data_IF_902662299832
#
_entry.id   IF_902662299832
#
_cell.length_a   1.000
_cell.length_b   1.000
_cell.length_c   1.000
_cell.angle_alpha   90.00
_cell.angle_beta   90.00
_cell.angle_gamma   90.00
#
_symmetry.space_group_name_H-M   'P 1'
#
loop_
_entity.id
_entity.type
_entity.pdbx_description
1 polymer ?
#
# COMPACT_ATOMS: atom_id res chain seq x y z
N UNK A 1 -21.16 -0.96 -18.89
CA UNK A 1 -19.56 0.26 -18.89
C UNK A 1 -18.39 -0.33 -17.66
N UNK A 2 -17.12 -0.57 -18.19
CA UNK A 2 -16.57 -0.85 -17.00
C UNK A 2 -16.13 -0.38 -15.66
N UNK A 3 -15.69 -0.68 -14.31
CA UNK A 3 -15.50 0.17 -13.82
C UNK A 3 -14.22 0.00 -13.81
N UNK A 4 -13.19 1.16 -13.63
CA UNK A 4 -12.01 1.45 -13.48
C UNK A 4 -11.57 1.59 -11.75
N UNK A 5 -10.27 0.40 -11.68
CA UNK A 5 -9.81 0.73 -10.26
C UNK A 5 -8.29 1.85 -10.53
N UNK A 6 -8.01 2.38 -9.65
CA UNK A 6 -7.12 3.32 -10.09
C UNK A 6 -6.00 2.76 -7.96
N UNK A 7 -5.03 2.51 -7.94
CA UNK A 7 -4.15 2.35 -6.90
C UNK A 7 -3.48 3.69 -6.68
N UNK A 8 -3.59 4.00 -5.36
CA UNK A 8 -1.83 4.98 -5.29
C UNK A 8 -1.77 4.47 -3.73
N UNK A 9 -0.17 4.56 -3.81
CA UNK A 9 0.84 4.31 -2.32
C UNK A 9 1.82 5.25 -2.16
N UNK A 10 1.49 5.54 -0.41
CA UNK A 10 2.39 6.84 -0.31
C UNK A 10 2.51 6.07 0.81
N UNK A 11 3.92 6.68 1.01
CA UNK A 11 4.67 6.26 2.03
C UNK A 11 5.63 7.15 2.99
N UNK A 12 5.36 8.00 4.19
CA UNK A 12 5.65 8.73 4.65
C UNK A 12 6.27 9.02 6.21
N UNK A 13 7.34 9.69 6.53
CA UNK A 13 7.37 9.20 8.45
C UNK A 13 6.96 10.25 8.79
N UNK A 14 6.29 10.20 10.10
CA UNK A 14 5.93 10.91 11.08
C UNK A 14 6.79 11.40 12.43
N UNK A 15 7.36 12.00 12.38
CA UNK A 15 8.44 12.43 13.64
C UNK A 15 8.00 12.54 14.74
N UNK A 16 6.65 13.33 14.86
CA UNK A 16 5.79 13.39 16.37
C UNK A 16 5.83 11.74 16.38
N UNK A 17 5.15 11.06 16.06
CA UNK A 17 4.58 9.61 16.21
C UNK A 17 5.80 8.51 16.18
N UNK A 18 7.28 8.90 15.69
CA UNK A 18 8.00 8.23 15.36
C UNK A 18 7.68 6.81 15.24
N UNK A 19 7.24 7.32 13.47
CA UNK A 19 6.45 5.59 12.98
C UNK A 19 6.48 6.32 11.20
N UNK A 20 6.22 4.93 10.70
CA UNK A 20 6.32 5.47 9.39
C UNK A 20 4.72 5.20 8.97
N UNK A 21 4.02 5.74 7.88
CA UNK A 21 2.95 5.74 7.62
C UNK A 21 3.00 5.45 6.22
N UNK A 22 2.11 4.08 5.79
CA UNK A 22 1.59 3.85 4.62
C UNK A 22 0.63 3.94 4.26
N UNK A 23 0.37 4.93 3.11
CA UNK A 23 -1.00 5.16 2.68
C UNK A 23 -1.67 4.60 1.51
N UNK A 24 -2.97 3.80 1.84
CA UNK A 24 -2.81 2.92 0.28
C UNK A 24 -4.32 3.71 0.23
N UNK A 25 -4.73 4.31 -1.07
CA UNK A 25 -5.79 4.52 -1.76
C UNK A 25 -6.38 4.26 -3.00
N UNK A 26 -7.81 3.14 -2.80
CA UNK A 26 -8.37 2.57 -3.83
C UNK A 26 -9.16 3.92 -4.43
N UNK A 27 -9.24 3.87 -5.67
CA UNK A 27 -10.61 4.27 -6.25
C UNK A 27 -11.00 3.60 -7.44
N UNK A 28 -12.61 3.58 -7.01
CA UNK A 28 -13.22 2.83 -7.77
C UNK A 28 -13.90 3.78 -8.83
N UNK A 29 -13.92 3.63 -10.26
CA UNK A 29 -14.72 4.88 -10.64
C UNK A 29 -15.62 4.15 -11.87
N UNK A 30 -16.61 3.92 -11.45
CA UNK A 30 -17.51 3.88 -12.61
C UNK A 30 -18.60 5.50 -13.25
N UNK A 31 -19.61 4.77 -13.98
CA UNK A 31 -20.57 5.51 -14.50
C UNK A 31 -20.95 7.04 -14.09
N UNK A 32 -21.30 6.11 -12.78
CA UNK A 32 -22.56 6.96 -12.01
C UNK A 32 -21.53 7.79 -10.58
N UNK A 33 -20.70 7.38 -10.09
CA UNK A 33 -19.96 7.73 -9.18
C UNK A 33 -18.56 7.28 -9.11
N UNK A 34 -17.22 7.99 -8.43
CA UNK A 34 -16.69 7.73 -7.74
C UNK A 34 -16.04 6.81 -6.25
N UNK A 35 -15.83 5.78 -5.73
CA UNK A 35 -15.79 5.68 -4.25
C UNK A 35 -14.19 5.41 -4.23
N UNK A 36 -13.86 5.90 -3.05
CA UNK A 36 -12.56 6.24 -2.72
C UNK A 36 -12.52 5.36 -1.40
N UNK A 37 -11.74 4.22 -1.49
CA UNK A 37 -11.13 3.57 -0.10
C UNK A 37 -9.80 3.70 0.50
N UNK A 38 -9.77 4.02 1.76
CA UNK A 38 -8.30 4.55 2.15
C UNK A 38 -7.93 3.79 3.21
N UNK A 39 -6.68 3.35 3.32
CA UNK A 39 -6.63 2.77 4.37
C UNK A 39 -5.02 3.52 5.07
N UNK A 40 -4.55 3.66 6.17
CA UNK A 40 -3.45 4.10 6.66
C UNK A 40 -3.06 3.30 7.89
N UNK A 41 -1.42 2.67 7.36
CA UNK A 41 -0.76 2.23 8.45
C UNK A 41 0.21 3.05 9.51
N UNK A 42 -0.23 2.76 10.39
CA UNK A 42 1.56 3.00 11.10
C UNK A 42 2.51 1.98 11.51
N UNK A 43 3.22 1.96 10.82
CA UNK A 43 4.93 1.12 11.16
C UNK A 43 5.42 1.46 12.30
N UNK A 44 6.27 0.69 13.00
CA UNK A 44 7.54 1.05 13.78
C UNK A 44 8.70 0.58 12.82
N UNK A 45 9.67 0.67 13.32
CA UNK A 45 10.91 0.62 12.09
C UNK A 45 11.04 -0.40 11.92
N UNK A 46 10.66 -1.81 13.18
CA UNK A 46 10.61 -2.85 13.14
C UNK A 46 10.04 -3.55 12.12
N UNK A 47 9.02 -2.84 12.42
CA UNK A 47 7.48 -3.68 11.15
C UNK A 47 7.59 -3.24 10.36
N UNK A 48 8.70 -2.15 9.84
CA UNK A 48 9.05 -2.03 8.54
C UNK A 48 10.00 -2.90 7.88
N UNK A 49 11.11 -2.78 8.95
CA UNK A 49 11.72 -3.89 8.11
C UNK A 49 11.74 -4.86 7.48
N UNK A 50 10.72 -5.39 8.81
CA UNK A 50 10.13 -7.12 8.72
C UNK A 50 9.32 -6.76 7.20
N UNK A 51 8.26 -5.80 7.12
CA UNK A 51 7.61 -6.16 5.55
C UNK A 51 8.91 -5.77 4.28
N UNK A 52 9.48 -5.55 4.74
CA UNK A 52 10.78 -4.95 3.31
C UNK A 52 11.28 -6.55 3.05
N UNK A 53 11.49 -7.09 3.91
CA UNK A 53 12.17 -8.41 3.79
C UNK A 53 11.28 -9.85 3.62
N UNK A 54 9.94 -9.00 4.07
CA UNK A 54 8.96 -10.09 3.50
C UNK A 54 8.37 -9.88 2.10
N UNK A 55 8.54 -9.11 1.68
CA UNK A 55 8.20 -8.48 0.29
C UNK A 55 9.30 -9.01 -1.19
N UNK A 56 10.58 -8.76 -0.19
CA UNK A 56 11.82 -9.32 -1.19
C UNK A 56 11.50 -10.30 -1.65
N UNK A 57 10.87 -11.40 -0.55
CA UNK A 57 11.22 -12.66 -0.20
C UNK A 57 9.63 -13.40 -1.43
N UNK A 58 8.45 -12.18 -1.39
CA UNK A 58 7.31 -12.54 -2.24
C UNK A 58 8.13 -12.22 -3.68
N UNK A 59 8.61 -10.91 -4.04
CA UNK A 59 9.00 -10.64 -5.33
C UNK A 59 10.24 -11.73 -5.72
N UNK A 60 10.87 -12.40 -5.06
CA UNK A 60 11.86 -13.76 -5.15
C UNK A 60 10.98 -14.91 -5.47
N UNK A 61 10.01 -14.84 -5.18
CA UNK A 61 8.97 -16.20 -5.22
C UNK A 61 8.19 -16.30 -6.56
N UNK A 62 8.03 -14.77 -7.07
CA UNK A 62 7.25 -14.73 -8.00
C UNK A 62 8.22 -14.64 -9.57
N UNK A 63 9.21 -14.42 -8.95
CA UNK A 63 10.33 -14.07 -10.11
C UNK A 63 11.09 -15.25 -10.52
N UNK A 64 11.21 -16.49 -9.67
CA UNK A 64 11.69 -17.51 -9.48
C UNK A 64 10.56 -18.47 -9.97
N UNK A 65 9.66 -18.63 -9.57
CA UNK A 65 8.66 -19.85 -8.96
C UNK A 65 7.83 -19.67 -10.24
N UNK A 66 7.96 -19.28 -11.53
CA UNK A 66 7.19 -19.65 -12.17
C UNK A 66 6.69 -20.51 -13.26
#
# INVERSE_FOLDING_TARGET
>A
MKNRLIRQMDVYCSEKEHKIKLDISNYVISNTKIEVIEYTYGLSVEDARNLIETLEEGIEELEEGI
#
